data_IF_258834770944
#
_entry.id   IF_258834770944
#
_cell.length_a   1.000
_cell.length_b   1.000
_cell.length_c   1.000
_cell.angle_alpha   90.00
_cell.angle_beta   90.00
_cell.angle_gamma   90.00
#
_symmetry.space_group_name_H-M   'P 1'
#
loop_
_entity.id
_entity.type
_entity.pdbx_description
1 polymer ?
#
# COMPACT_ATOMS: atom_id res chain seq x y z
N UNK A 1 -8.34 -78.09 -2.63
CA UNK A 1 -7.01 -76.88 -2.15
C UNK A 1 -7.57 -76.03 -1.07
N UNK A 2 -7.98 -75.73 0.11
CA UNK A 2 -8.23 -74.34 1.13
C UNK A 2 -7.08 -73.35 1.18
N UNK A 3 -6.38 -72.46 0.50
CA UNK A 3 -5.74 -71.65 0.90
C UNK A 3 -5.88 -70.62 2.02
N UNK A 4 -5.02 -71.19 3.36
CA UNK A 4 -5.13 -70.47 4.29
C UNK A 4 -4.75 -69.33 4.17
N UNK A 5 -5.87 -68.04 4.35
CA UNK A 5 -5.54 -67.03 4.52
C UNK A 5 -5.02 -65.94 5.99
N UNK A 6 -3.61 -66.10 5.92
CA UNK A 6 -2.70 -65.71 6.61
C UNK A 6 -3.53 -64.43 7.27
N UNK A 7 -3.84 -64.08 8.60
CA UNK A 7 -3.93 -62.71 8.53
C UNK A 7 -2.75 -61.60 8.95
N UNK A 8 -2.92 -61.01 9.44
CA UNK A 8 -2.08 -59.72 9.77
C UNK A 8 -1.78 -60.09 11.16
N UNK A 9 -0.03 -59.74 11.57
CA UNK A 9 0.22 -59.59 12.65
C UNK A 9 0.06 -58.34 13.34
N UNK A 10 0.27 -58.50 14.30
CA UNK A 10 0.37 -57.38 15.62
C UNK A 10 1.66 -56.67 15.17
N UNK A 11 2.46 -56.96 15.17
CA UNK A 11 4.30 -56.43 14.98
C UNK A 11 3.69 -55.71 13.17
N UNK A 12 3.88 -56.28 12.50
CA UNK A 12 3.39 -55.73 11.19
C UNK A 12 2.18 -54.82 10.76
N UNK A 13 1.12 -54.43 11.66
CA UNK A 13 0.20 -53.48 11.98
C UNK A 13 1.01 -52.55 12.63
N UNK A 14 1.35 -52.38 13.67
CA UNK A 14 2.37 -51.81 14.39
C UNK A 14 3.64 -50.97 13.22
N UNK A 15 4.35 -51.77 12.92
CA UNK A 15 5.08 -51.04 11.73
C UNK A 15 4.60 -50.24 11.05
N UNK A 16 3.77 -50.99 10.45
CA UNK A 16 2.79 -49.92 9.18
C UNK A 16 2.13 -48.78 9.67
N UNK A 17 1.71 -48.67 10.73
CA UNK A 17 0.75 -47.25 11.46
C UNK A 17 2.13 -46.32 11.97
N UNK A 18 3.64 -47.02 12.69
CA UNK A 18 4.49 -45.96 12.83
C UNK A 18 5.02 -45.45 12.00
N UNK A 19 5.30 -46.51 10.10
CA UNK A 19 5.61 -45.83 9.07
C UNK A 19 4.61 -44.91 8.74
N UNK A 20 3.25 -44.92 8.70
CA UNK A 20 2.43 -44.02 8.18
C UNK A 20 2.37 -42.80 8.73
N UNK A 21 2.42 -42.44 10.12
CA UNK A 21 2.46 -41.32 11.13
C UNK A 21 3.82 -40.80 10.62
N UNK A 22 4.88 -41.23 10.37
CA UNK A 22 6.25 -40.58 10.18
C UNK A 22 6.01 -40.07 8.97
N UNK A 23 5.55 -40.64 7.69
CA UNK A 23 5.16 -40.11 6.89
C UNK A 23 4.11 -38.86 6.54
N UNK A 24 2.86 -38.97 7.40
CA UNK A 24 2.29 -38.02 7.67
C UNK A 24 2.89 -36.83 7.99
N UNK A 25 3.78 -37.10 9.23
CA UNK A 25 4.36 -36.13 9.84
C UNK A 25 5.18 -35.67 9.20
N UNK A 26 5.85 -35.63 7.89
CA UNK A 26 7.05 -35.63 7.07
C UNK A 26 6.16 -34.51 6.30
N UNK A 27 5.11 -34.55 5.70
CA UNK A 27 4.03 -34.33 4.90
C UNK A 27 3.44 -32.99 5.26
N UNK A 28 3.14 -33.11 6.62
CA UNK A 28 2.54 -31.62 7.24
C UNK A 28 3.48 -30.72 7.90
N UNK A 29 4.87 -30.99 7.85
CA UNK A 29 6.02 -30.16 8.07
C UNK A 29 6.55 -29.54 6.87
N UNK A 30 6.48 -30.26 5.48
CA UNK A 30 6.70 -29.44 4.23
C UNK A 30 5.37 -28.38 4.27
N UNK A 31 4.20 -28.87 4.33
CA UNK A 31 2.68 -28.00 3.97
C UNK A 31 3.08 -26.97 5.30
N UNK A 32 3.21 -27.46 6.24
CA UNK A 32 3.49 -25.97 7.46
C UNK A 32 4.59 -24.82 6.93
N UNK A 33 5.57 -25.97 6.39
CA UNK A 33 6.72 -24.90 5.75
C UNK A 33 6.50 -24.43 4.85
N UNK A 34 5.67 -24.36 3.32
CA UNK A 34 5.16 -24.02 2.52
C UNK A 34 4.40 -22.78 2.68
N UNK A 35 3.39 -23.18 3.94
CA UNK A 35 2.43 -21.68 4.42
C UNK A 35 3.40 -20.66 5.08
N UNK A 36 4.38 -20.80 6.04
CA UNK A 36 5.21 -19.79 6.08
C UNK A 36 5.70 -19.18 4.99
N UNK A 37 5.93 -19.61 4.33
CA UNK A 37 7.22 -19.22 3.09
C UNK A 37 6.13 -18.29 2.40
N UNK A 38 5.02 -18.43 2.50
CA UNK A 38 3.63 -18.23 1.51
C UNK A 38 3.83 -16.92 2.13
N UNK A 39 3.15 -16.81 3.35
CA UNK A 39 3.06 -15.86 4.16
C UNK A 39 4.14 -14.42 4.37
N UNK A 40 5.00 -15.25 4.15
CA UNK A 40 6.62 -14.17 3.98
C UNK A 40 6.14 -13.40 2.74
N UNK A 41 5.96 -14.36 1.43
CA UNK A 41 6.28 -13.84 0.45
C UNK A 41 4.73 -12.63 0.20
N UNK A 42 3.42 -13.09 0.75
CA UNK A 42 2.05 -12.00 0.51
C UNK A 42 2.82 -10.43 1.74
N UNK A 43 3.43 -10.90 2.71
CA UNK A 43 3.81 -9.19 3.52
C UNK A 43 4.65 -8.57 2.54
N UNK A 44 5.46 -9.28 1.80
CA UNK A 44 6.91 -8.63 1.01
C UNK A 44 6.06 -7.97 -0.22
N UNK A 45 4.89 -8.58 -0.84
CA UNK A 45 3.94 -8.63 -1.74
C UNK A 45 3.09 -7.32 -1.42
N UNK A 46 2.19 -7.12 -0.18
CA UNK A 46 1.48 -6.05 -0.02
C UNK A 46 2.19 -4.92 0.23
N UNK A 47 3.45 -4.67 1.05
CA UNK A 47 4.26 -3.52 1.32
C UNK A 47 4.59 -3.03 -0.17
N UNK A 48 4.66 -3.56 -1.33
CA UNK A 48 5.41 -2.81 -2.49
C UNK A 48 3.92 -2.67 -2.92
N UNK A 49 3.42 -3.32 -3.41
CA UNK A 49 1.55 -2.93 -3.58
C UNK A 49 1.32 -1.51 -3.24
N UNK A 50 1.20 -1.24 -1.35
CA UNK A 50 1.37 -0.06 -1.49
C UNK A 50 2.22 1.47 -1.47
N UNK A 51 3.03 0.42 -1.70
CA UNK A 51 4.18 1.99 -2.78
C UNK A 51 3.90 2.22 -3.58
N UNK A 52 3.52 1.08 -4.61
CA UNK A 52 3.17 1.31 -5.81
C UNK A 52 2.19 2.14 -6.40
N UNK A 53 1.17 1.80 -5.09
CA UNK A 53 0.22 3.16 -5.20
C UNK A 53 0.04 4.10 -4.87
N UNK A 54 0.85 4.54 -4.06
CA UNK A 54 1.13 5.83 -3.49
C UNK A 54 2.13 6.46 -4.44
N UNK A 55 3.27 5.88 -5.37
CA UNK A 55 4.05 6.37 -5.53
C UNK A 55 2.57 7.20 -7.09
N UNK A 56 2.75 5.89 -7.85
CA UNK A 56 1.50 6.34 -8.92
C UNK A 56 0.27 7.32 -8.52
N UNK A 57 -0.24 7.85 -7.38
CA UNK A 57 -1.18 8.48 -6.84
C UNK A 57 -0.07 9.90 -7.63
N UNK A 58 1.06 10.25 -6.80
CA UNK A 58 1.92 10.86 -6.70
C UNK A 58 2.44 11.64 -7.78
N UNK A 59 2.56 11.04 -8.15
CA UNK A 59 2.73 10.70 -10.24
C UNK A 59 1.93 11.53 -10.91
N UNK A 60 0.82 10.95 -10.89
CA UNK A 60 -0.54 11.88 -11.17
C UNK A 60 -0.66 13.15 -11.13
N UNK A 61 -0.56 13.40 -9.98
CA UNK A 61 -0.85 14.46 -9.23
C UNK A 61 0.01 15.43 -9.60
N UNK A 62 1.35 15.34 -9.39
CA UNK A 62 2.97 15.68 -10.43
C UNK A 62 2.43 16.62 -11.81
N UNK A 63 1.70 15.44 -12.55
CA UNK A 63 1.91 15.16 -14.05
C UNK A 63 1.10 16.57 -14.53
N UNK A 64 -0.47 16.52 -13.03
CA UNK A 64 -1.25 17.55 -13.61
C UNK A 64 -1.16 18.71 -12.71
N UNK A 65 0.35 18.72 -12.12
CA UNK A 65 0.55 20.31 -11.24
C UNK A 65 0.76 21.52 -12.72
N UNK A 66 0.56 22.67 -12.28
CA UNK A 66 0.45 23.95 -12.83
C UNK A 66 0.40 25.22 -12.27
N UNK A 67 1.53 25.88 -12.88
CA UNK A 67 1.47 27.44 -12.39
C UNK A 67 0.53 28.45 -13.65
N UNK A 68 -0.37 28.87 -12.78
CA UNK A 68 -0.98 30.37 -13.59
C UNK A 68 -0.19 31.30 -13.50
N UNK A 69 -0.05 31.42 -14.87
CA UNK A 69 0.74 33.14 -15.10
C UNK A 69 -1.17 33.91 -15.29
N UNK A 70 -1.91 34.13 -15.06
CA UNK A 70 -2.99 34.66 -15.37
C UNK A 70 -3.34 35.84 -14.19
N UNK A 71 -1.65 36.87 -13.68
CA UNK A 71 -2.13 37.84 -13.09
C UNK A 71 -2.67 39.41 -13.23
N UNK A 72 -4.25 39.12 -12.81
CA UNK A 72 -4.95 40.54 -13.33
C UNK A 72 -3.43 42.17 -13.18
N UNK A 73 -4.33 42.85 -14.19
CA UNK A 73 -3.36 44.39 -14.28
C UNK A 73 -3.49 45.01 -12.97
N UNK A 74 -4.90 44.68 -11.89
CA UNK A 74 -4.88 45.32 -10.68
C UNK A 74 -4.30 44.23 -10.19
N UNK A 75 -3.12 43.98 -8.86
CA UNK A 75 -3.00 43.26 -7.86
C UNK A 75 -4.00 43.00 -7.00
N UNK A 76 -5.09 44.85 -6.89
CA UNK A 76 -5.82 43.75 -5.91
C UNK A 76 -6.85 43.36 -6.03
N UNK A 77 -6.98 42.51 -7.18
CA UNK A 77 -7.78 42.01 -8.07
C UNK A 77 -6.86 39.94 -8.55
N UNK A 78 -5.87 40.12 -7.34
CA UNK A 78 -5.60 38.90 -7.49
C UNK A 78 -6.13 37.71 -6.69
N UNK A 79 -7.10 36.59 -6.89
CA UNK A 79 -7.94 35.81 -6.55
C UNK A 79 -7.12 34.68 -6.27
N UNK A 80 -6.08 34.14 -6.87
CA UNK A 80 -5.33 33.01 -7.03
C UNK A 80 -3.92 33.41 -7.10
N UNK A 81 -2.66 32.65 -6.01
CA UNK A 81 -2.07 32.57 -6.46
C UNK A 81 -1.34 31.18 -6.30
N UNK A 82 -0.25 30.29 -7.17
CA UNK A 82 -0.48 29.22 -7.65
C UNK A 82 1.27 29.09 -7.38
N UNK A 83 1.77 28.29 -6.66
CA UNK A 83 3.14 27.90 -6.39
C UNK A 83 3.49 26.40 -6.64
N UNK A 84 4.26 26.12 -6.81
CA UNK A 84 5.06 24.75 -6.76
C UNK A 84 6.92 24.88 -6.04
N UNK A 85 6.76 24.21 -4.71
CA UNK A 85 7.58 24.88 -4.04
C UNK A 85 7.77 23.29 -3.17
N UNK A 86 9.25 23.29 -3.52
CA UNK A 86 9.55 21.96 -2.55
C UNK A 86 10.33 22.87 -1.35
N UNK A 87 10.08 22.49 -0.18
CA UNK A 87 10.81 22.43 0.91
C UNK A 87 11.54 21.26 1.27
N UNK A 88 13.32 21.56 1.88
CA UNK A 88 14.15 20.76 2.43
C UNK A 88 13.74 20.06 3.81
N UNK A 89 13.54 19.12 4.26
CA UNK A 89 13.00 18.39 5.71
C UNK A 89 13.97 17.45 6.10
N UNK A 90 14.17 17.44 7.63
CA UNK A 90 14.72 16.48 8.14
C UNK A 90 13.44 15.99 9.12
N UNK A 91 12.79 14.90 9.04
CA UNK A 91 13.27 13.61 8.38
C UNK A 91 12.52 13.10 7.07
N UNK A 92 11.71 14.16 6.47
CA UNK A 92 11.60 14.13 5.07
C UNK A 92 11.42 15.65 4.55
N UNK A 93 11.25 15.54 3.15
CA UNK A 93 11.23 16.90 2.48
C UNK A 93 9.41 16.93 2.24
N UNK A 94 9.24 18.01 1.84
CA UNK A 94 7.57 18.89 1.71
C UNK A 94 7.85 19.22 -0.21
N UNK A 95 6.64 18.91 -0.22
CA UNK A 95 6.40 19.49 -1.69
C UNK A 95 4.91 19.56 -1.48
N UNK A 96 4.37 21.39 -1.99
CA UNK A 96 3.64 21.66 -2.19
C UNK A 96 3.07 22.49 -3.28
N UNK A 97 2.26 21.84 -4.08
CA UNK A 97 1.77 22.54 -5.29
C UNK A 97 0.21 22.60 -5.67
N UNK A 98 -0.40 23.62 -6.73
CA UNK A 98 -1.63 23.54 -7.47
C UNK A 98 -1.73 22.69 -8.77
N UNK A 99 -2.96 21.64 -8.71
CA UNK A 99 -3.02 20.42 -9.42
C UNK A 99 -4.45 20.30 -9.88
N UNK A 100 -4.81 20.07 -11.12
CA UNK A 100 -5.94 19.58 -11.71
C UNK A 100 -6.28 18.14 -11.20
N UNK A 101 -6.60 18.43 -9.89
CA UNK A 101 -7.11 16.88 -9.54
C UNK A 101 -7.43 16.31 -8.12
N UNK A 102 -8.48 17.51 -8.24
CA UNK A 102 -10.17 17.82 -7.58
C UNK A 102 -10.67 16.53 -8.40
N UNK A 103 -11.18 15.35 -7.46
CA UNK A 103 -11.79 15.20 -8.03
C UNK A 103 -13.76 15.21 -7.73
N UNK A 104 -14.48 15.91 -8.39
CA UNK A 104 -16.13 16.17 -7.92
C UNK A 104 -16.22 15.00 -7.02
N UNK A 105 -16.26 14.89 -5.99
CA UNK A 105 -17.00 13.80 -5.53
C UNK A 105 -18.82 13.83 -5.62
N UNK A 106 -19.48 15.31 -5.42
CA UNK A 106 -20.89 15.55 -5.71
C UNK A 106 -21.01 16.26 -7.32
N UNK A 107 -22.61 15.64 -7.82
CA UNK A 107 -23.18 16.12 -8.89
C UNK A 107 -22.58 17.82 -9.18
N UNK A 108 -23.86 18.32 -7.89
CA UNK A 108 -24.42 19.59 -7.65
C UNK A 108 -22.93 20.57 -6.57
N UNK A 109 -21.81 20.14 -6.20
CA UNK A 109 -21.10 20.84 -5.96
C UNK A 109 -20.04 21.84 -6.68
N UNK A 110 -20.30 22.97 -6.45
CA UNK A 110 -19.76 24.42 -6.84
C UNK A 110 -18.21 24.22 -6.37
N UNK A 111 -17.54 23.05 -6.82
CA UNK A 111 -16.13 23.10 -6.14
C UNK A 111 -15.22 23.20 -7.96
N UNK A 112 -14.36 23.98 -7.75
CA UNK A 112 -13.21 23.61 -9.02
C UNK A 112 -12.25 22.69 -8.86
N UNK A 113 -12.16 22.17 -10.32
CA UNK A 113 -11.04 20.95 -10.58
C UNK A 113 -9.82 21.19 -9.76
N UNK A 114 -9.52 22.83 -9.50
CA UNK A 114 -8.20 23.18 -8.88
C UNK A 114 -8.33 22.97 -7.65
N UNK A 115 -7.13 21.95 -7.18
CA UNK A 115 -6.62 21.49 -5.77
C UNK A 115 -5.48 22.60 -5.57
N UNK A 116 -5.19 22.26 -4.21
CA UNK A 116 -3.88 22.57 -3.50
C UNK A 116 -3.38 21.70 -2.47
N UNK A 117 -2.33 20.83 -3.50
CA UNK A 117 -1.55 19.79 -2.63
C UNK A 117 -0.25 19.07 -2.25
N UNK A 118 -0.28 18.99 -0.99
CA UNK A 118 1.03 19.09 0.16
C UNK A 118 1.41 17.32 0.09
N UNK A 119 2.24 16.74 -0.12
CA UNK A 119 3.58 16.05 0.52
C UNK A 119 4.42 16.13 1.66
N UNK A 120 4.20 15.33 2.51
CA UNK A 120 5.16 15.76 3.33
C UNK A 120 5.28 14.06 4.58
N UNK A 121 6.20 14.37 5.49
CA UNK A 121 6.89 12.57 5.74
C UNK A 121 6.10 13.50 7.33
N UNK A 122 5.50 12.99 8.17
CA UNK A 122 5.05 13.01 9.52
C UNK A 122 5.32 12.07 10.45
N UNK A 123 6.11 11.84 11.49
CA UNK A 123 6.09 11.14 12.86
C UNK A 123 4.68 9.93 13.01
N UNK A 124 5.39 8.41 12.73
CA UNK A 124 4.20 7.70 13.02
C UNK A 124 3.75 7.83 14.63
N UNK A 125 2.39 7.49 14.78
CA UNK A 125 1.70 7.92 15.87
C UNK A 125 1.91 6.88 17.12
N UNK A 126 2.16 5.47 16.18
CA UNK A 126 2.54 4.55 17.53
C UNK A 126 3.89 4.56 17.83
N UNK A 127 4.94 5.41 17.97
CA UNK A 127 6.36 5.92 18.43
C UNK A 127 7.50 5.14 18.35
N UNK A 128 7.17 4.12 17.02
CA UNK A 128 8.31 3.55 16.22
C UNK A 128 9.52 4.31 15.64
N UNK A 129 9.54 5.72 15.99
CA UNK A 129 9.94 6.47 14.89
C UNK A 129 10.00 6.16 13.70
N UNK A 130 9.36 5.94 12.79
CA UNK A 130 8.73 5.53 11.57
C UNK A 130 8.48 6.72 11.16
N UNK A 131 8.85 7.18 10.09
CA UNK A 131 7.61 8.30 9.19
C UNK A 131 7.26 8.26 7.85
N UNK A 132 5.69 8.54 8.27
CA UNK A 132 4.78 7.91 7.27
C UNK A 132 4.75 9.54 6.33
N UNK A 133 4.26 8.78 5.03
CA UNK A 133 4.38 9.55 3.68
C UNK A 133 2.95 10.17 4.13
N UNK A 134 2.32 11.99 4.45
CA UNK A 134 1.33 11.97 4.46
C UNK A 134 1.08 13.05 3.24
N UNK A 135 -0.24 12.53 2.81
CA UNK A 135 -1.11 13.70 1.68
C UNK A 135 -1.91 14.81 2.19
N UNK A 136 -1.86 16.01 2.05
CA UNK A 136 -2.82 17.15 2.40
C UNK A 136 -3.90 17.37 1.29
N UNK A 137 -4.68 17.31 1.13
CA UNK A 137 -5.02 18.24 0.20
C UNK A 137 -5.99 19.38 0.62
N UNK A 138 -6.39 20.67 -0.20
CA UNK A 138 -7.76 21.04 0.16
C UNK A 138 -8.18 21.81 -1.27
N UNK A 139 -9.31 21.20 -1.64
CA UNK A 139 -10.26 21.59 -2.60
C UNK A 139 -10.42 23.16 -2.37
N UNK A 140 -10.45 24.10 -3.42
CA UNK A 140 -11.00 25.27 -3.38
C UNK A 140 -12.73 25.23 -4.31
N UNK A 141 -13.29 26.17 -3.24
CA UNK A 141 -14.66 26.60 -3.53
C UNK A 141 -14.77 27.70 -5.24
N UNK A 142 -15.69 27.38 -6.07
CA UNK A 142 -15.97 28.61 -7.13
C UNK A 142 -16.23 29.27 -7.08
#
# INVERSE_FOLDING_TARGET
>A
MKALRRGFTLLELLVAISILAMVSALIYSAFAGMQRSKQGLERIQERYREGRIALHRITRELQSAYLSAHVPNDPTLIVQSTAFIGKRGTPADRVDFNAFANLRKDRDAHESDQAEISYFGSPNPDGSGRIDLVRLHVGRAV
#
